data_IF_070202522393
#
_entry.id   IF_070202522393
#
_cell.length_a   1.000
_cell.length_b   1.000
_cell.length_c   1.000
_cell.angle_alpha   90.00
_cell.angle_beta   90.00
_cell.angle_gamma   90.00
#
_symmetry.space_group_name_H-M   'P 1'
#
loop_
_entity.id
_entity.type
_entity.pdbx_description
1 polymer ?
#
# COMPACT_ATOMS: atom_id res chain seq x y z
N UNK A 1 -14.69 9.57 1.10
CA UNK A 1 -15.10 8.32 1.13
C UNK A 1 -15.02 7.45 -0.57
N UNK A 2 -14.55 6.38 -0.95
CA UNK A 2 -14.62 5.58 -1.97
C UNK A 2 -15.00 4.33 -2.07
N UNK A 3 -15.85 3.67 -2.62
CA UNK A 3 -15.52 2.07 -3.34
C UNK A 3 -14.94 1.70 -4.53
N UNK A 4 -13.93 0.37 -3.98
CA UNK A 4 -13.54 -0.17 -5.19
C UNK A 4 -14.22 -1.75 -4.96
N UNK A 5 -13.74 -2.74 -6.27
CA UNK A 5 -14.57 -3.71 -6.09
C UNK A 5 -13.60 -4.74 -7.03
N UNK A 6 -13.26 -5.76 -6.19
CA UNK A 6 -12.67 -6.79 -6.38
C UNK A 6 -13.27 -7.92 -6.94
N UNK A 7 -13.55 -8.40 -8.01
CA UNK A 7 -14.31 -9.24 -9.19
C UNK A 7 -13.21 -10.74 -8.33
N UNK A 8 -12.23 -10.92 -8.46
CA UNK A 8 -11.53 -12.27 -8.20
C UNK A 8 -12.13 -12.51 -7.06
N UNK A 9 -12.03 -11.53 -6.09
CA UNK A 9 -12.14 -12.66 -4.97
C UNK A 9 -13.47 -11.59 -4.14
N UNK A 10 -14.45 -11.87 -4.78
CA UNK A 10 -16.07 -11.28 -4.43
C UNK A 10 -16.09 -10.17 -3.47
N UNK A 11 -14.82 -8.90 -3.49
CA UNK A 11 -14.30 -8.25 -2.40
C UNK A 11 -15.35 -6.90 -2.71
N UNK A 12 -16.22 -6.26 -2.02
CA UNK A 12 -16.23 -4.48 -2.44
C UNK A 12 -15.62 -3.69 -0.65
N UNK A 13 -14.44 -2.67 -1.18
CA UNK A 13 -13.55 -2.15 -0.57
C UNK A 13 -13.98 -0.78 -0.70
N UNK A 14 -14.28 -0.54 0.85
CA UNK A 14 -15.10 0.85 1.29
C UNK A 14 -13.96 1.69 1.71
N UNK A 15 -13.16 2.70 1.17
CA UNK A 15 -12.34 3.41 1.80
C UNK A 15 -12.95 4.67 2.27
N UNK A 16 -12.39 4.59 4.05
CA UNK A 16 -12.88 5.91 4.40
C UNK A 16 -11.16 6.80 5.05
N UNK A 17 -11.44 7.94 5.10
CA UNK A 17 -10.26 8.57 5.71
C UNK A 17 -10.66 8.46 7.43
N UNK A 18 -9.70 9.48 7.61
CA UNK A 18 -9.77 9.32 9.26
C UNK A 18 -11.15 10.46 9.71
N UNK A 19 -11.31 11.76 8.95
CA UNK A 19 -12.54 12.39 9.27
C UNK A 19 -14.27 11.30 8.86
N UNK A 20 -13.53 10.75 8.17
CA UNK A 20 -14.70 9.89 7.40
C UNK A 20 -15.07 8.60 8.37
N UNK A 21 -14.04 7.85 9.69
CA UNK A 21 -14.04 6.82 10.10
C UNK A 21 -15.04 6.42 10.68
N UNK A 22 -16.12 7.11 11.29
CA UNK A 22 -17.22 6.60 12.24
C UNK A 22 -18.68 6.96 11.52
N UNK A 23 -18.34 7.62 9.89
CA UNK A 23 -19.88 7.95 9.42
C UNK A 23 -19.97 7.13 9.05
N UNK A 24 -21.64 6.99 8.64
CA UNK A 24 -21.91 5.92 8.11
C UNK A 24 -21.56 5.82 6.21
N UNK A 25 -21.24 5.01 5.64
CA UNK A 25 -21.58 4.90 4.27
C UNK A 25 -22.48 5.68 3.52
N UNK A 26 -22.11 6.62 2.60
CA UNK A 26 -23.46 7.81 2.34
C UNK A 26 -23.98 6.56 1.49
N UNK A 27 -25.32 7.28 1.11
CA UNK A 27 -26.04 6.67 -0.16
C UNK A 27 -26.31 6.49 -1.18
N UNK A 28 -25.14 7.17 -1.91
CA UNK A 28 -24.72 6.80 -3.03
C UNK A 28 -23.71 5.99 -3.57
N UNK A 29 -22.77 5.81 -2.75
CA UNK A 29 -22.01 4.48 -2.45
C UNK A 29 -22.61 3.10 -1.78
N UNK A 30 -23.78 3.17 -0.95
CA UNK A 30 -24.83 2.52 -1.09
C UNK A 30 -25.38 1.93 -1.80
N UNK A 31 -25.86 2.78 -2.99
CA UNK A 31 -26.78 2.39 -4.35
C UNK A 31 -25.61 1.79 -5.14
N UNK A 32 -24.19 2.30 -5.52
CA UNK A 32 -23.41 1.66 -6.47
C UNK A 32 -23.07 0.15 -5.86
N UNK A 33 -23.05 0.14 -4.33
CA UNK A 33 -22.67 -1.30 -3.88
C UNK A 33 -23.58 -2.70 -3.62
N UNK A 34 -25.13 -1.94 -4.04
CA UNK A 34 -26.56 -2.92 -3.53
C UNK A 34 -26.00 -3.99 -4.65
N UNK A 35 -26.17 -4.25 -5.96
CA UNK A 35 -26.13 -5.22 -6.82
C UNK A 35 -25.21 -6.24 -6.88
N UNK A 36 -23.99 -5.76 -5.70
CA UNK A 36 -22.90 -6.60 -5.42
C UNK A 36 -23.43 -7.36 -4.06
N UNK A 37 -23.91 -6.84 -3.57
CA UNK A 37 -24.30 -7.53 -2.13
C UNK A 37 -25.20 -8.77 -2.73
N UNK A 38 -26.44 -8.62 -3.63
CA UNK A 38 -27.32 -9.35 -3.78
C UNK A 38 -26.55 -10.75 -4.80
N UNK A 39 -25.03 -10.80 -5.13
CA UNK A 39 -24.37 -11.31 -5.88
C UNK A 39 -23.36 -12.24 -4.80
N UNK A 40 -23.14 -11.85 -3.52
CA UNK A 40 -23.08 -12.69 -2.32
C UNK A 40 -21.28 -12.06 -2.23
N UNK A 41 -21.15 -10.50 -2.80
CA UNK A 41 -19.62 -10.51 -2.99
C UNK A 41 -19.78 -9.69 -0.94
N UNK A 42 -18.56 -10.17 -0.28
CA UNK A 42 -18.07 -9.51 1.10
C UNK A 42 -17.78 -7.96 1.05
N UNK A 43 -18.54 -7.19 2.14
CA UNK A 43 -17.61 -5.82 2.26
C UNK A 43 -16.79 -5.57 3.02
N UNK A 44 -15.67 -4.89 2.74
CA UNK A 44 -14.95 -4.44 3.69
C UNK A 44 -14.85 -2.92 4.03
N UNK A 45 -14.63 -2.28 4.91
CA UNK A 45 -14.55 -1.16 5.20
C UNK A 45 -12.69 -0.77 5.83
N UNK A 46 -12.11 -0.49 4.94
CA UNK A 46 -11.00 0.11 5.32
C UNK A 46 -11.12 1.59 6.13
N UNK A 47 -10.45 1.59 7.31
CA UNK A 47 -10.18 3.42 7.95
C UNK A 47 -8.90 3.49 7.38
N UNK A 48 -8.96 4.56 7.10
CA UNK A 48 -7.35 4.93 7.03
C UNK A 48 -6.58 5.35 8.54
N UNK A 49 -5.65 4.62 8.85
CA UNK A 49 -4.72 4.89 10.42
C UNK A 49 -4.43 6.31 10.50
N UNK A 50 -4.31 6.64 12.04
CA UNK A 50 -3.90 8.11 12.57
C UNK A 50 -2.71 8.31 13.01
N UNK A 51 -1.73 7.19 12.76
CA UNK A 51 0.02 7.25 12.96
C UNK A 51 0.44 8.69 11.71
N UNK A 52 1.36 9.39 12.57
CA UNK A 52 1.79 10.13 11.66
C UNK A 52 3.27 9.44 10.76
N UNK A 53 3.06 9.11 10.05
CA UNK A 53 4.33 8.07 9.52
C UNK A 53 5.33 8.69 8.75
N UNK A 54 5.82 10.07 8.85
CA UNK A 54 6.96 11.06 8.82
C UNK A 54 8.21 10.27 9.18
N UNK A 55 8.28 10.38 10.52
CA UNK A 55 9.70 9.70 10.96
C UNK A 55 9.69 7.98 10.66
N UNK A 56 8.81 7.14 10.35
CA UNK A 56 8.58 6.06 10.25
C UNK A 56 9.35 5.79 8.02
N UNK A 57 8.82 6.57 7.61
CA UNK A 57 8.87 6.69 6.55
C UNK A 57 10.04 7.39 5.68
N UNK A 58 10.80 8.42 6.63
CA UNK A 58 12.02 9.27 6.66
C UNK A 58 13.02 8.26 6.97
N UNK A 59 12.98 7.36 8.21
CA UNK A 59 14.01 6.54 8.42
C UNK A 59 14.28 5.46 7.65
N UNK A 60 13.34 4.94 6.48
CA UNK A 60 12.76 3.92 5.77
C UNK A 60 13.68 4.39 4.35
N UNK A 61 13.72 5.24 4.20
CA UNK A 61 14.31 6.33 3.01
C UNK A 61 16.10 6.49 3.42
N UNK A 62 16.25 6.72 4.11
CA UNK A 62 17.63 7.06 4.74
C UNK A 62 18.55 5.79 4.52
N UNK A 63 17.73 4.55 5.54
CA UNK A 63 17.87 3.13 5.33
C UNK A 63 18.23 2.52 4.19
N UNK A 64 17.00 2.65 2.95
CA UNK A 64 17.47 2.19 2.01
C UNK A 64 18.57 3.02 1.04
N UNK A 65 18.30 3.68 1.25
CA UNK A 65 19.90 5.09 0.12
C UNK A 65 20.92 4.46 1.03
N UNK A 66 21.46 4.22 1.82
CA UNK A 66 22.41 3.66 2.36
C UNK A 66 22.72 2.25 1.86
N UNK A 67 22.11 1.81 2.22
CA UNK A 67 21.93 -0.20 1.57
C UNK A 67 22.27 0.25 -0.51
N UNK A 68 21.48 0.86 -1.06
CA UNK A 68 22.36 0.91 -2.31
C UNK A 68 23.71 1.40 -2.50
N UNK A 69 23.81 2.55 -1.28
CA UNK A 69 25.67 3.14 -1.77
C UNK A 69 26.54 1.81 -1.31
N UNK A 70 26.11 0.81 -0.49
CA UNK A 70 26.98 -0.18 -0.02
C UNK A 70 27.20 -1.12 -0.82
N UNK A 71 26.04 -1.59 -1.86
CA UNK A 71 25.93 -2.49 -2.60
C UNK A 71 26.71 -2.05 -4.01
N UNK A 72 26.77 -0.66 -3.95
CA UNK A 72 27.14 0.06 -5.26
C UNK A 72 29.01 -0.37 -4.95
N UNK A 73 29.22 0.60 -3.90
CA UNK A 73 30.54 -0.47 -3.20
C UNK A 73 31.21 -1.21 -3.35
N UNK A 74 29.94 -2.53 -2.63
CA UNK A 74 30.20 -3.76 -2.47
C UNK A 74 30.59 -4.16 -3.98
N UNK A 75 29.57 -3.92 -5.21
CA UNK A 75 29.59 -4.50 -6.54
C UNK A 75 31.04 -3.72 -7.36
N UNK A 76 31.31 -2.44 -6.94
CA UNK A 76 32.53 -2.04 -7.54
C UNK A 76 33.73 -2.57 -7.15
N UNK A 77 33.86 -2.83 -5.58
CA UNK A 77 34.85 -4.41 -5.37
C UNK A 77 35.03 -5.15 -5.82
N UNK A 78 33.53 -5.92 -5.83
CA UNK A 78 34.03 -7.14 -6.60
C UNK A 78 34.34 -7.32 -8.26
N UNK A 79 33.95 -6.12 -8.72
CA UNK A 79 34.59 -6.11 -10.57
C UNK A 79 35.78 -5.82 -10.26
N UNK A 80 36.35 -4.88 -9.24
CA UNK A 80 38.03 -4.35 -8.61
C UNK A 80 38.61 -5.95 -8.33
N UNK A 81 38.70 -6.60 -8.28
CA UNK A 81 38.80 -8.40 -8.03
C UNK A 81 39.15 -9.09 -8.48
N UNK A 82 38.40 -9.30 -9.97
CA UNK A 82 38.34 -9.60 -10.93
C UNK A 82 40.18 -9.75 -11.66
N UNK A 83 40.99 -11.31 -11.66
CA UNK A 83 42.55 -10.93 -11.85
C UNK A 83 42.29 -10.35 -13.42
N UNK A 84 42.85 -9.83 -14.55
CA UNK A 84 42.89 -9.96 -15.91
C UNK A 84 43.52 -11.46 -16.22
N UNK A 85 43.03 -12.20 -17.68
CA UNK A 85 43.39 -13.52 -17.51
C UNK A 85 44.29 -13.27 -18.35
N UNK A 86 45.50 -14.31 -17.38
CA UNK A 86 46.72 -14.44 -18.83
C UNK A 86 46.92 -15.01 -19.94
#
# INVERSE_FOLDING_TARGET
MRADVNHDKKLILVWKTTDEADLPVSEEIEREIAPFRAEKYKLIIMKSGDEDLYELTLFLLKTNRMKMVRREIEAERAAGDTPEPA
#
